data_IF_456896615558
#
_entry.id   IF_456896615558
#
_cell.length_a   1.000
_cell.length_b   1.000
_cell.length_c   1.000
_cell.angle_alpha   90.00
_cell.angle_beta   90.00
_cell.angle_gamma   90.00
#
_symmetry.space_group_name_H-M   'P 1'
#
loop_
_entity.id
_entity.type
_entity.pdbx_description
1 polymer ?
#
# COMPACT_ATOMS: atom_id res chain seq x y z
N UNK A 1 4.94 1.22 -19.61
CA UNK A 1 5.25 2.54 -18.45
C UNK A 1 5.37 2.01 -17.22
N UNK A 2 6.87 2.24 -16.99
CA UNK A 2 7.58 1.85 -15.75
C UNK A 2 6.55 2.84 -14.32
N UNK A 3 5.65 2.37 -13.81
CA UNK A 3 4.50 2.80 -12.57
C UNK A 3 5.74 3.23 -11.35
N UNK A 4 6.49 1.84 -11.12
CA UNK A 4 7.22 2.29 -9.67
C UNK A 4 8.69 2.48 -10.27
N UNK A 5 9.48 2.80 -9.41
CA UNK A 5 10.96 3.26 -9.42
C UNK A 5 11.54 3.07 -7.51
N UNK A 6 12.17 1.66 -7.88
CA UNK A 6 13.33 1.63 -6.49
C UNK A 6 14.19 1.97 -6.74
N UNK A 7 14.62 3.09 -5.35
CA UNK A 7 16.32 3.48 -5.18
C UNK A 7 16.81 2.71 -4.53
N UNK A 8 17.85 2.27 -4.51
CA UNK A 8 18.46 1.36 -3.77
C UNK A 8 18.71 -0.41 -3.25
N UNK A 9 19.38 -1.02 -3.30
CA UNK A 9 19.13 -2.38 -3.21
C UNK A 9 19.96 -2.83 -1.90
N UNK A 10 19.83 -2.40 -1.26
CA UNK A 10 20.68 -2.92 0.23
C UNK A 10 19.54 -3.91 1.17
N UNK A 11 19.92 -3.89 2.04
CA UNK A 11 18.91 -4.95 3.09
C UNK A 11 17.42 -4.22 2.96
N UNK A 12 17.14 -3.08 2.62
CA UNK A 12 15.95 -2.69 2.75
C UNK A 12 14.86 -2.66 1.26
N UNK A 13 16.12 -2.05 0.33
CA UNK A 13 15.38 -2.12 -0.97
C UNK A 13 15.35 -3.62 -1.17
N UNK A 14 15.79 -4.57 -1.13
CA UNK A 14 15.50 -6.00 -1.48
C UNK A 14 14.47 -6.90 -1.03
N UNK A 15 14.32 -6.35 0.28
CA UNK A 15 12.88 -6.67 0.65
C UNK A 15 11.61 -5.82 0.11
N UNK A 16 11.93 -4.84 0.37
CA UNK A 16 10.43 -3.94 -0.80
C UNK A 16 10.13 -5.16 -2.08
N UNK A 17 12.17 -5.44 -2.80
CA UNK A 17 11.48 -5.41 -4.69
C UNK A 17 10.96 -7.05 -4.09
N UNK A 18 11.14 -7.72 -3.23
CA UNK A 18 10.87 -9.02 -3.15
C UNK A 18 9.09 -9.29 -3.32
N UNK A 19 8.55 -8.17 -2.44
CA UNK A 19 7.04 -7.74 -2.28
C UNK A 19 6.48 -7.07 -3.62
N UNK A 20 7.15 -6.37 -4.82
CA UNK A 20 6.91 -5.98 -5.68
C UNK A 20 7.15 -7.06 -6.73
N UNK A 21 7.69 -8.25 -6.63
CA UNK A 21 7.74 -8.86 -7.52
C UNK A 21 6.72 -9.29 -8.58
N UNK A 22 5.03 -9.13 -8.22
CA UNK A 22 4.21 -9.22 -9.35
C UNK A 22 3.83 -7.85 -10.11
N UNK A 23 4.77 -7.31 -10.07
CA UNK A 23 4.46 -5.49 -10.58
C UNK A 23 5.84 -5.42 -11.42
N UNK A 24 5.95 -4.63 -12.47
CA UNK A 24 6.76 -3.95 -13.12
C UNK A 24 6.76 -2.78 -12.83
N UNK A 25 8.52 -2.89 -11.94
CA UNK A 25 9.02 -1.39 -11.55
C UNK A 25 11.07 -1.90 -12.37
N UNK A 26 11.28 -0.51 -12.03
CA UNK A 26 13.03 -0.42 -12.36
C UNK A 26 13.63 -0.09 -10.75
N UNK A 27 14.69 -0.81 -10.79
CA UNK A 27 15.50 -0.93 -9.47
C UNK A 27 16.72 0.12 -9.92
N UNK A 28 17.23 1.37 -9.58
CA UNK A 28 18.14 2.32 -9.64
C UNK A 28 19.44 1.75 -8.51
N UNK A 29 20.62 1.76 -9.31
CA UNK A 29 21.64 1.48 -7.50
C UNK A 29 22.83 1.89 -7.82
N UNK A 30 23.53 2.37 -6.71
CA UNK A 30 24.61 2.85 -6.63
C UNK A 30 26.08 2.17 -6.48
N UNK A 31 25.62 1.03 -5.91
CA UNK A 31 26.68 0.43 -5.92
C UNK A 31 26.82 -0.85 -6.72
N UNK A 32 27.81 -1.54 -7.25
CA UNK A 32 28.01 -1.99 -8.17
C UNK A 32 27.89 -3.60 -7.93
N UNK A 33 28.08 -3.52 -6.39
CA UNK A 33 27.45 -5.15 -5.56
C UNK A 33 25.93 -5.30 -5.77
N UNK A 34 25.62 -4.13 -5.33
CA UNK A 34 23.81 -4.42 -5.01
C UNK A 34 23.61 -4.33 -6.50
N UNK A 35 23.88 -3.79 -7.92
CA UNK A 35 23.52 -4.37 -8.93
C UNK A 35 23.78 -6.39 -9.46
N UNK A 36 24.70 -6.22 -9.32
CA UNK A 36 25.28 -7.79 -9.41
C UNK A 36 23.92 -8.83 -8.62
N UNK A 37 24.26 -8.04 -7.23
CA UNK A 37 22.55 -8.70 -6.21
C UNK A 37 21.99 -8.70 -6.77
N UNK A 38 21.18 -7.79 -7.60
CA UNK A 38 20.29 -7.99 -8.12
C UNK A 38 19.55 -8.43 -9.27
N UNK A 39 20.82 -8.61 -9.71
CA UNK A 39 20.77 -9.18 -11.59
C UNK A 39 20.52 -11.02 -10.95
N UNK A 40 21.05 -10.99 -9.66
CA UNK A 40 21.75 -13.04 -9.46
C UNK A 40 20.18 -13.42 -8.70
N UNK A 41 19.04 -12.38 -8.01
CA UNK A 41 18.02 -12.30 -7.53
C UNK A 41 16.95 -12.67 -8.61
N UNK A 42 17.58 -12.35 -10.35
CA UNK A 42 16.74 -12.72 -11.15
C UNK A 42 15.81 -10.88 -11.80
N UNK A 43 16.07 -9.67 -11.50
CA UNK A 43 15.70 -8.91 -11.92
C UNK A 43 16.43 -7.91 -12.77
N UNK A 44 15.94 -8.11 -14.31
CA UNK A 44 15.98 -7.61 -15.19
C UNK A 44 15.89 -6.22 -15.38
N UNK A 45 15.14 -5.74 -14.85
CA UNK A 45 15.43 -4.11 -14.68
C UNK A 45 16.05 -3.53 -13.60
N UNK A 46 17.51 -3.26 -14.09
CA UNK A 46 18.44 -2.50 -12.62
C UNK A 46 19.87 -1.87 -13.78
N UNK A 47 19.39 -0.72 -13.29
CA UNK A 47 20.20 0.62 -13.61
C UNK A 47 20.98 1.33 -12.69
N UNK A 48 22.20 1.34 -12.99
CA UNK A 48 23.30 1.80 -11.96
C UNK A 48 24.32 3.12 -12.38
N UNK A 49 24.26 3.36 -11.85
CA UNK A 49 24.83 5.19 -11.62
C UNK A 49 25.91 5.23 -10.32
N UNK A 50 27.40 5.44 -11.14
CA UNK A 50 28.75 5.76 -10.55
C UNK A 50 28.46 6.50 -9.45
N UNK A 51 28.10 7.24 -8.94
CA UNK A 51 28.30 8.17 -7.96
C UNK A 51 26.88 9.27 -7.04
N UNK A 52 26.40 9.54 -7.46
CA UNK A 52 25.33 10.44 -7.54
C UNK A 52 24.40 10.54 -9.03
N UNK A 53 22.99 10.41 -8.69
CA UNK A 53 22.12 10.67 -9.81
C UNK A 53 21.59 12.10 -9.56
N UNK A 54 21.74 12.57 -10.94
CA UNK A 54 21.35 13.79 -11.46
C UNK A 54 20.10 14.09 -11.63
N UNK A 55 19.41 15.59 -12.18
CA UNK A 55 18.18 15.42 -12.24
C UNK A 55 17.78 14.92 -13.78
N UNK A 56 18.97 15.28 -15.13
CA UNK A 56 19.26 14.94 -16.32
C UNK A 56 18.82 13.20 -16.19
N UNK A 57 19.74 12.44 -15.38
CA UNK A 57 19.59 10.91 -15.20
C UNK A 57 17.95 10.47 -14.72
N UNK A 58 17.29 11.16 -13.55
CA UNK A 58 16.28 11.11 -12.91
C UNK A 58 15.57 10.94 -14.47
N UNK A 59 15.21 12.36 -15.28
CA UNK A 59 14.28 12.07 -16.25
C UNK A 59 14.32 11.44 -17.02
N UNK A 60 15.97 10.79 -17.56
CA UNK A 60 16.28 10.08 -18.18
C UNK A 60 15.68 8.37 -17.94
N UNK A 61 15.67 8.46 -16.70
CA UNK A 61 15.17 6.73 -16.02
C UNK A 61 13.33 6.93 -16.25
N UNK A 62 12.57 8.06 -16.40
CA UNK A 62 11.20 8.19 -16.60
C UNK A 62 10.87 9.01 -15.37
N UNK A 63 11.10 9.62 -14.54
CA UNK A 63 10.76 10.14 -13.10
C UNK A 63 9.39 10.57 -13.22
N UNK A 64 9.33 11.72 -14.74
CA UNK A 64 8.17 12.29 -14.68
C UNK A 64 7.40 11.54 -15.11
N UNK A 65 7.02 10.71 -15.61
CA UNK A 65 5.82 9.85 -16.26
C UNK A 65 5.80 8.33 -14.52
N UNK A 66 6.80 8.24 -13.99
CA UNK A 66 6.22 7.67 -12.84
C UNK A 66 5.35 7.64 -11.67
N UNK A 67 4.77 7.23 -11.42
CA UNK A 67 3.33 6.93 -10.30
C UNK A 67 4.03 7.07 -9.03
N UNK A 68 4.94 6.36 -8.57
CA UNK A 68 5.55 5.65 -7.52
C UNK A 68 7.29 5.57 -7.61
N UNK A 69 7.88 6.55 -6.59
CA UNK A 69 9.35 6.31 -6.33
C UNK A 69 9.15 6.10 -4.85
N UNK A 70 10.29 5.13 -4.28
CA UNK A 70 10.63 4.35 -3.44
C UNK A 70 11.87 4.99 -2.80
N UNK A 71 12.41 5.36 -1.97
CA UNK A 71 13.82 5.81 -1.88
C UNK A 71 14.84 4.91 -0.66
N UNK A 72 15.21 3.53 -0.90
CA UNK A 72 16.07 3.02 0.19
C UNK A 72 17.27 3.15 0.07
N UNK A 73 17.63 4.73 0.06
CA UNK A 73 19.16 4.27 -0.01
C UNK A 73 19.72 4.23 1.68
N UNK A 74 21.06 3.91 2.31
CA UNK A 74 21.61 3.58 3.33
C UNK A 74 22.01 5.35 4.21
N UNK A 75 22.62 5.90 3.16
CA UNK A 75 22.89 7.07 3.03
C UNK A 75 21.97 7.89 3.76
N UNK A 76 21.61 8.45 4.57
CA UNK A 76 20.53 9.53 5.06
C UNK A 76 20.17 10.72 4.46
N UNK A 77 21.77 11.02 4.23
CA UNK A 77 21.49 12.67 3.11
C UNK A 77 21.64 12.87 1.56
N UNK A 78 21.91 11.51 1.52
CA UNK A 78 21.77 11.02 -0.25
C UNK A 78 20.81 11.03 -0.67
N UNK A 79 19.59 9.65 0.18
CA UNK A 79 18.51 9.53 0.27
C UNK A 79 17.32 10.78 0.26
N UNK A 80 17.76 11.86 1.25
CA UNK A 80 16.89 13.09 1.36
C UNK A 80 17.04 13.92 -0.05
N UNK A 81 17.92 13.78 -0.29
CA UNK A 81 18.20 14.84 -1.68
C UNK A 81 18.07 14.04 -2.87
N UNK A 82 18.31 12.90 -2.50
CA UNK A 82 16.95 12.12 -3.99
C UNK A 82 15.58 12.45 -4.09
N UNK A 83 15.13 12.32 -2.63
CA UNK A 83 14.02 12.63 -2.75
C UNK A 83 13.58 14.47 -2.92
N UNK A 84 14.15 14.92 -2.08
CA UNK A 84 14.43 16.45 -3.01
C UNK A 84 14.18 16.60 -4.61
N UNK A 85 14.95 15.75 -4.69
CA UNK A 85 15.11 16.25 -6.44
C UNK A 85 13.73 15.31 -7.19
N UNK A 86 13.52 14.59 -7.15
CA UNK A 86 12.08 13.20 -6.91
C UNK A 86 11.25 14.33 -7.31
N UNK A 87 10.96 14.90 -5.97
CA UNK A 87 9.66 15.91 -5.48
C UNK A 87 9.88 17.07 -6.79
N UNK A 88 10.73 18.13 -6.94
CA UNK A 88 11.22 18.82 -8.28
C UNK A 88 10.67 18.46 -9.12
N UNK A 89 11.17 17.12 -9.94
CA UNK A 89 10.54 16.85 -10.81
C UNK A 89 9.46 16.52 -11.73
N UNK A 90 8.59 15.81 -10.24
CA UNK A 90 7.64 15.08 -10.44
C UNK A 90 6.61 15.59 -9.18
N UNK A 91 5.71 16.64 -9.19
CA UNK A 91 4.89 17.01 -8.30
C UNK A 91 3.74 16.41 -7.60
N UNK A 92 3.66 15.29 -8.38
CA UNK A 92 2.43 14.38 -8.64
C UNK A 92 2.51 13.05 -7.96
N UNK A 93 4.22 12.74 -7.92
CA UNK A 93 4.31 11.09 -7.97
C UNK A 93 4.23 11.27 -6.60
N UNK A 94 3.47 9.64 -6.44
CA UNK A 94 4.29 9.11 -4.82
C UNK A 94 4.80 9.04 -4.37
N UNK A 95 5.41 9.36 -3.37
CA UNK A 95 7.16 9.73 -2.84
C UNK A 95 7.09 8.86 -1.58
N UNK A 96 7.70 7.72 -1.49
CA UNK A 96 8.04 7.11 -0.01
C UNK A 96 9.14 6.75 0.01
N UNK A 97 9.71 7.15 1.21
CA UNK A 97 10.97 7.22 1.78
C UNK A 97 11.44 6.69 3.30
N UNK A 98 12.24 6.16 3.23
CA UNK A 98 13.42 5.41 4.42
C UNK A 98 13.96 6.53 5.46
N UNK A 99 13.84 6.26 6.63
CA UNK A 99 14.47 7.36 7.60
C UNK A 99 15.12 6.54 8.62
N UNK A 100 16.27 6.50 8.80
CA UNK A 100 16.34 6.06 9.79
C UNK A 100 16.81 6.94 11.66
N UNK A 101 16.44 8.44 11.39
CA UNK A 101 16.34 9.20 12.53
C UNK A 101 15.09 10.20 12.63
N UNK A 102 14.65 10.30 13.42
CA UNK A 102 13.45 10.93 14.01
C UNK A 102 13.62 12.53 13.70
N UNK A 103 15.19 13.12 13.30
CA UNK A 103 15.27 14.15 13.33
C UNK A 103 15.38 14.57 11.55
N UNK A 104 15.27 13.22 10.83
CA UNK A 104 14.61 13.44 9.51
C UNK A 104 13.92 13.27 9.27
N UNK A 105 12.94 13.22 9.76
CA UNK A 105 11.39 13.18 10.13
C UNK A 105 10.51 14.29 9.48
N UNK A 106 11.13 15.67 10.17
CA UNK A 106 10.51 16.28 9.27
C UNK A 106 10.71 17.12 8.21
N UNK A 107 12.12 16.77 8.21
CA UNK A 107 13.10 17.24 6.58
C UNK A 107 12.49 16.76 5.72
N UNK A 108 12.00 15.65 5.95
CA UNK A 108 11.71 14.73 4.59
C UNK A 108 9.81 15.33 4.86
N UNK A 109 9.16 15.85 5.38
CA UNK A 109 7.98 16.47 5.16
C UNK A 109 7.92 17.31 4.88
N UNK A 110 9.24 18.06 4.68
CA UNK A 110 9.41 20.14 3.97
C UNK A 110 9.52 19.47 2.84
N UNK A 111 10.42 18.28 2.45
CA UNK A 111 10.79 17.82 1.15
C UNK A 111 9.83 17.39 0.33
N UNK A 112 8.31 17.51 0.69
CA UNK A 112 7.02 16.90 0.39
C UNK A 112 7.43 15.19 0.18
N UNK A 113 8.08 14.61 0.99
CA UNK A 113 7.70 12.89 1.13
C UNK A 113 6.38 12.60 1.97
N UNK A 114 5.57 12.11 0.86
CA UNK A 114 4.15 11.35 1.26
C UNK A 114 4.06 10.72 2.50
N UNK A 115 5.52 9.25 2.72
CA UNK A 115 5.13 8.27 3.09
C UNK A 115 6.66 8.45 4.14
N UNK A 116 6.88 8.48 5.16
CA UNK A 116 8.30 8.05 5.76
C UNK A 116 8.02 6.71 6.67
N UNK A 117 9.08 6.14 6.05
CA UNK A 117 8.82 4.94 6.70
C UNK A 117 10.13 4.36 7.71
N UNK A 118 10.30 4.49 9.02
CA UNK A 118 11.31 4.41 10.14
C UNK A 118 11.04 3.11 10.76
N UNK A 119 12.35 2.41 9.90
CA UNK A 119 12.41 0.66 10.38
C UNK A 119 12.76 0.32 12.17
N UNK A 120 13.39 1.88 12.44
CA UNK A 120 13.42 0.86 13.81
C UNK A 120 12.02 1.65 14.65
N UNK A 121 11.79 2.54 14.88
CA UNK A 121 10.56 2.76 14.93
C UNK A 121 9.66 1.85 14.81
N UNK A 122 9.40 1.38 13.69
CA UNK A 122 8.43 0.30 13.66
C UNK A 122 8.76 -1.25 14.09
N UNK A 123 9.91 -1.38 14.23
CA UNK A 123 10.75 -2.86 14.56
C UNK A 123 10.58 -2.37 16.29
N UNK A 124 10.48 -0.89 16.59
CA UNK A 124 10.24 -1.38 18.09
C UNK A 124 8.74 -1.16 18.86
N UNK A 125 8.13 -0.49 17.99
CA UNK A 125 6.71 -0.94 18.11
C UNK A 125 6.05 -2.02 17.58
N UNK A 126 6.79 -2.88 17.35
CA UNK A 126 6.34 -4.22 17.01
C UNK A 126 6.66 -5.09 17.91
N UNK A 127 8.04 -5.09 18.90
CA UNK A 127 8.54 -5.73 20.13
C UNK A 127 7.57 -5.31 21.72
N UNK A 128 7.15 -3.80 21.39
CA UNK A 128 6.32 -3.17 22.37
C UNK A 128 4.99 -4.07 22.34
N UNK A 129 4.64 -4.22 21.08
CA UNK A 129 3.00 -5.06 21.06
C UNK A 129 3.25 -6.20 21.32
N UNK A 130 3.94 -6.56 20.82
CA UNK A 130 4.37 -8.40 20.87
C UNK A 130 4.47 -8.44 22.96
N UNK A 131 5.16 -7.38 23.63
CA UNK A 131 4.65 -7.70 24.68
C UNK A 131 3.36 -7.31 25.37
N UNK A 132 3.03 -6.46 24.87
CA UNK A 132 1.63 -5.91 25.65
C UNK A 132 0.58 -6.73 24.97
N UNK A 133 0.51 -7.20 24.42
CA UNK A 133 -0.77 -7.74 23.31
C UNK A 133 -0.47 -8.62 22.29
N UNK A 134 0.35 -9.78 22.80
CA UNK A 134 0.51 -11.25 22.21
C UNK A 134 -0.64 -11.97 20.90
N UNK A 135 -1.53 -12.10 21.80
CA UNK A 135 -2.34 -12.55 20.56
C UNK A 135 -3.26 -11.96 19.76
N UNK A 136 -3.90 -10.65 19.84
CA UNK A 136 -4.10 -9.68 19.12
C UNK A 136 -3.02 -9.54 17.73
N UNK A 137 -1.92 -9.43 17.82
CA UNK A 137 -1.36 -9.52 16.83
C UNK A 137 -0.72 -10.76 15.98
N UNK A 138 -0.69 -11.63 16.83
CA UNK A 138 -0.95 -13.33 16.26
C UNK A 138 -1.66 -13.12 15.05
N UNK A 139 -3.16 -12.59 15.76
CA UNK A 139 -4.63 -12.63 14.48
C UNK A 139 -4.24 -12.17 13.57
N UNK A 140 -3.59 -10.58 13.74
CA UNK A 140 -3.73 -9.59 13.02
C UNK A 140 -2.43 -10.41 12.05
N UNK A 141 -1.28 -10.56 12.42
CA UNK A 141 0.01 -11.20 11.28
C UNK A 141 -0.95 -12.37 10.89
N UNK A 142 -1.52 -12.84 10.82
CA UNK A 142 -2.50 -14.62 10.46
C UNK A 142 -3.41 -13.53 9.44
N UNK A 143 -3.78 -12.71 9.54
CA UNK A 143 -4.86 -12.05 8.63
C UNK A 143 -4.04 -11.36 7.43
N UNK A 144 -3.43 -10.34 8.21
CA UNK A 144 -2.31 -9.54 6.88
C UNK A 144 -1.33 -10.33 5.94
N UNK A 145 -0.73 -11.33 6.37
CA UNK A 145 0.69 -11.66 5.79
C UNK A 145 0.91 -13.24 5.73
N UNK A 146 -0.27 -13.66 6.51
CA UNK A 146 -0.06 -15.31 5.81
C UNK A 146 -0.93 -16.08 5.04
N UNK A 147 -0.69 -16.28 4.16
CA UNK A 147 -1.71 -17.25 3.14
C UNK A 147 -3.03 -17.71 3.34
N UNK A 148 -3.61 -17.20 4.38
CA UNK A 148 -4.88 -17.95 5.16
C UNK A 148 -6.16 -17.36 4.32
N UNK A 149 -6.75 -18.15 4.19
CA UNK A 149 -8.30 -18.02 3.47
C UNK A 149 -8.98 -16.75 4.11
N UNK A 150 -8.62 -15.91 4.92
CA UNK A 150 -9.74 -14.83 5.91
C UNK A 150 -8.37 -13.72 5.58
N UNK A 151 -9.14 -12.75 4.88
CA UNK A 151 -8.60 -11.51 4.52
C UNK A 151 -9.14 -10.07 5.13
N UNK A 152 -8.83 -9.30 5.04
CA UNK A 152 -9.21 -7.78 5.46
C UNK A 152 -9.72 -7.36 3.73
N UNK A 153 -10.57 -6.84 3.42
CA UNK A 153 -11.69 -6.82 2.40
C UNK A 153 -11.96 -5.58 2.40
N UNK A 154 -12.03 -4.77 1.11
CA UNK A 154 -13.08 -3.80 0.89
C UNK A 154 -13.61 -3.88 -0.24
N UNK A 155 -15.48 -3.96 0.27
CA UNK A 155 -16.13 -3.84 -0.68
C UNK A 155 -17.03 -2.60 -1.39
N UNK A 156 -16.53 -2.12 -2.69
CA UNK A 156 -17.18 -0.87 -2.70
C UNK A 156 -18.60 -0.78 -3.12
N UNK A 157 -19.35 -0.11 -2.56
CA UNK A 157 -21.01 -0.75 -2.78
C UNK A 157 -21.32 0.02 -4.48
N UNK A 158 -21.85 -1.05 -5.12
CA UNK A 158 -22.32 -0.34 -6.60
C UNK A 158 -23.93 0.10 -6.69
N UNK A 159 -23.88 0.65 -7.20
CA UNK A 159 -24.77 2.04 -7.30
C UNK A 159 -25.72 0.94 -7.88
N UNK A 160 -27.33 0.76 -7.22
CA UNK A 160 -28.37 -0.19 -7.89
C UNK A 160 -28.08 -1.43 -7.48
N UNK A 161 -26.82 -1.67 -7.06
CA UNK A 161 -27.03 -3.23 -6.05
C UNK A 161 -27.75 -3.62 -4.60
N UNK A 162 -27.94 -4.79 -4.69
CA UNK A 162 -29.00 -5.42 -3.23
C UNK A 162 -28.64 -4.63 -2.16
N UNK A 163 -27.41 -3.93 -2.17
CA UNK A 163 -27.01 -3.33 -0.89
C UNK A 163 -26.62 -1.79 -0.68
N UNK A 164 -26.91 -1.24 -1.75
CA UNK A 164 -27.37 0.04 -1.83
C UNK A 164 -28.73 0.42 -1.84
N UNK A 165 -28.73 1.59 -0.54
CA UNK A 165 -30.06 2.30 -0.01
C UNK A 165 -30.21 1.50 1.70
N UNK A 166 -29.22 0.15 1.59
CA UNK A 166 -29.98 -0.72 2.78
C UNK A 166 -29.19 -0.19 4.02
N UNK A 167 -29.63 -0.64 5.43
CA UNK A 167 -28.98 -0.74 6.37
C UNK A 167 -28.23 -2.00 6.42
N UNK A 168 -26.70 -1.83 7.52
CA UNK A 168 -26.29 -2.93 7.24
C UNK A 168 -26.90 -4.18 8.02
N UNK A 169 -27.79 -4.03 8.99
CA UNK A 169 -27.93 -5.41 9.95
C UNK A 169 -29.30 -5.85 9.14
N UNK A 170 -29.84 -5.14 7.73
CA UNK A 170 -31.07 -5.91 7.04
C UNK A 170 -30.17 -6.81 5.70
N UNK A 171 -28.79 -6.70 5.48
CA UNK A 171 -27.93 -7.54 4.73
C UNK A 171 -27.75 -8.75 5.23
N UNK A 172 -27.68 -8.70 6.93
CA UNK A 172 -27.36 -10.30 7.34
C UNK A 172 -25.84 -10.80 6.57
N UNK A 173 -24.80 -10.15 6.38
CA UNK A 173 -23.78 -10.60 6.38
C UNK A 173 -22.91 -11.53 7.08
N UNK A 174 -23.24 -11.83 7.84
CA UNK A 174 -21.89 -12.67 8.84
C UNK A 174 -23.15 -14.25 8.47
N UNK A 175 -24.33 -14.23 8.40
CA UNK A 175 -25.12 -15.14 8.02
C UNK A 175 -25.09 -15.56 6.46
N UNK A 176 -25.09 -15.01 5.47
CA UNK A 176 -25.34 -15.18 4.11
C UNK A 176 -24.52 -14.92 3.46
N UNK A 177 -23.03 -14.32 3.99
CA UNK A 177 -21.70 -14.51 3.28
C UNK A 177 -20.45 -14.94 3.88
N UNK A 178 -20.76 -15.56 5.90
CA UNK A 178 -19.82 -15.52 6.33
C UNK A 178 -18.35 -14.08 6.41
N UNK A 179 -19.16 -12.98 6.63
CA UNK A 179 -18.37 -11.74 6.07
C UNK A 179 -18.47 -11.10 7.39
N UNK A 180 -17.62 -11.03 8.44
CA UNK A 180 -17.79 -9.83 9.71
C UNK A 180 -17.29 -8.35 9.11
N UNK A 181 -18.43 -7.14 9.47
CA UNK A 181 -18.15 -5.99 8.97
C UNK A 181 -17.40 -5.59 9.75
N UNK A 182 -16.37 -4.34 9.39
CA UNK A 182 -15.61 -3.77 10.71
C UNK A 182 -15.62 -2.64 10.80
N UNK A 183 -16.01 -1.70 9.44
CA UNK A 183 -15.95 -0.19 9.04
C UNK A 183 -16.56 0.03 7.66
N UNK A 184 -17.68 1.47 7.62
CA UNK A 184 -17.61 2.23 6.14
C UNK A 184 -16.93 3.15 6.05
N UNK A 185 -16.34 3.45 4.90
CA UNK A 185 -15.52 5.02 4.72
C UNK A 185 -16.76 5.07 3.62
N UNK A 186 -17.36 6.28 4.56
CA UNK A 186 -18.60 7.16 3.67
C UNK A 186 -17.90 8.49 2.94
N UNK A 187 -17.94 8.30 1.54
CA UNK A 187 -16.97 9.29 0.96
C UNK A 187 -17.76 10.12 0.77
N UNK A 188 -19.38 10.49 1.05
CA UNK A 188 -20.12 11.73 0.74
C UNK A 188 -19.26 12.31 1.88
N UNK A 189 -19.01 11.82 3.45
CA UNK A 189 -18.87 12.50 4.65
C UNK A 189 -17.42 12.54 4.57
N UNK A 190 -16.69 11.82 4.57
CA UNK A 190 -15.17 11.64 5.43
C UNK A 190 -14.44 10.25 4.04
N UNK A 191 -13.22 10.66 3.55
CA UNK A 191 -11.96 9.36 3.55
C UNK A 191 -11.60 8.56 4.72
N UNK A 192 -12.35 8.83 6.17
CA UNK A 192 -11.94 8.28 7.31
C UNK A 192 -13.09 7.24 7.58
N UNK A 193 -12.17 5.78 7.82
CA UNK A 193 -12.69 4.71 7.93
C UNK A 193 -13.97 4.75 9.44
N UNK A 194 -14.34 4.76 9.13
CA UNK A 194 -16.21 4.61 10.81
C UNK A 194 -16.11 3.12 11.04
N UNK A 195 -16.20 3.24 12.20
CA UNK A 195 -16.20 1.78 12.76
C UNK A 195 -17.81 1.62 13.27
N UNK A 196 -18.16 -0.02 12.44
CA UNK A 196 -19.30 0.16 12.15
C UNK A 196 -20.52 0.18 13.53
N UNK A 197 -21.53 0.48 13.38
CA UNK A 197 -22.60 0.63 14.49
C UNK A 197 -23.80 0.08 13.37
N UNK A 198 -24.96 -0.34 14.46
CA UNK A 198 -25.89 -1.32 14.08
C UNK A 198 -26.70 -0.64 12.89
N UNK A 199 -26.77 0.87 12.87
CA UNK A 199 -27.77 2.01 12.18
C UNK A 199 -27.26 2.01 10.76
N UNK A 200 -25.70 1.65 10.65
CA UNK A 200 -25.00 2.01 9.29
C UNK A 200 -25.63 2.20 7.95
N UNK A 201 -26.17 3.44 7.28
CA UNK A 201 -26.56 2.92 6.05
C UNK A 201 -25.74 3.07 4.93
N UNK A 202 -26.11 1.71 3.58
CA UNK A 202 -25.09 1.86 2.92
C UNK A 202 -25.26 2.43 1.85
N UNK A 203 -24.82 3.14 0.99
CA UNK A 203 -25.26 4.10 0.02
C UNK A 203 -24.21 3.85 -1.16
N UNK A 204 -24.26 4.05 -2.43
CA UNK A 204 -23.41 3.54 -3.73
C UNK A 204 -22.48 4.43 -3.32
N UNK A 205 -21.25 3.72 -3.99
CA UNK A 205 -19.84 4.52 -3.88
C UNK A 205 -18.84 4.85 -2.27
N UNK A 206 -20.02 4.26 -1.15
CA UNK A 206 -19.43 3.82 0.26
C UNK A 206 -18.08 2.60 -0.16
N UNK A 207 -17.59 2.37 1.02
CA UNK A 207 -16.19 1.15 1.19
C UNK A 207 -16.69 0.75 2.30
N UNK A 208 -17.32 -0.62 2.09
CA UNK A 208 -17.77 -1.16 3.34
C UNK A 208 -16.13 -2.06 3.45
N UNK A 209 -15.10 -2.18 4.84
CA UNK A 209 -14.54 -2.52 5.00
C UNK A 209 -15.26 -4.18 5.90
N UNK A 210 -14.70 -5.57 5.29
CA UNK A 210 -15.21 -6.89 6.46
C UNK A 210 -13.75 -7.49 7.11
N UNK A 211 -14.12 -8.33 7.09
CA UNK A 211 -12.97 -9.81 7.37
C UNK A 211 -13.98 -11.01 7.13
N UNK A 212 -13.09 -11.79 6.62
CA UNK A 212 -13.92 -13.23 5.78
C UNK A 212 -13.06 -14.24 4.67
N UNK A 213 -13.35 -14.86 4.33
CA UNK A 213 -12.66 -15.80 3.16
C UNK A 213 -13.15 -15.15 2.12
N UNK A 214 -11.87 -15.12 1.23
CA UNK A 214 -11.61 -14.71 0.45
C UNK A 214 -12.57 -15.00 -0.92
N UNK A 215 -12.97 -16.08 -1.00
CA UNK A 215 -14.06 -16.79 -1.73
C UNK A 215 -15.56 -15.88 -1.75
N UNK A 216 -15.42 -15.82 -0.22
CA UNK A 216 -16.82 -15.26 -0.04
C UNK A 216 -17.11 -13.68 -0.01
N UNK A 217 -15.84 -13.23 -0.12
CA UNK A 217 -15.39 -11.69 -0.73
C UNK A 217 -15.78 -11.84 -1.97
N UNK A 218 -14.96 -12.36 -2.63
CA UNK A 218 -15.41 -12.57 -4.25
C UNK A 218 -16.75 -13.21 -5.05
N UNK A 219 -17.53 -13.69 -3.41
CA UNK A 219 -18.78 -14.11 -4.26
C UNK A 219 -19.93 -13.29 -4.07
N UNK A 220 -19.96 -12.01 -3.26
CA UNK A 220 -20.76 -10.53 -2.96
C UNK A 220 -20.64 -10.32 -3.35
N UNK A 221 -19.35 -9.98 -4.44
CA UNK A 221 -19.11 -8.72 -5.69
C UNK A 221 -19.49 -9.27 -7.03
N UNK A 222 -19.58 -10.53 -6.98
CA UNK A 222 -20.35 -11.20 -7.98
C UNK A 222 -21.82 -10.95 -7.80
N UNK A 223 -22.56 -11.82 -6.77
CA UNK A 223 -23.54 -11.37 -6.62
C UNK A 223 -24.42 -9.87 -6.44
N UNK A 224 -23.67 -8.77 -6.49
CA UNK A 224 -23.65 -7.29 -6.47
C UNK A 224 -24.18 -7.16 -7.94
N UNK A 225 -23.27 -7.55 -8.93
CA UNK A 225 -23.13 -7.11 -10.54
C UNK A 225 -24.25 -8.02 -11.15
N UNK A 226 -24.52 -9.46 -10.72
CA UNK A 226 -25.49 -9.71 -11.48
C UNK A 226 -26.88 -9.40 -11.28
N UNK A 227 -27.12 -8.79 -9.66
CA UNK A 227 -28.38 -8.73 -9.28
C UNK A 227 -28.46 -7.31 -9.92
N UNK A 228 -27.27 -6.21 -10.24
CA UNK A 228 -27.50 -5.33 -11.01
C UNK A 228 -28.08 -5.50 -12.73
N UNK A 229 -27.52 -6.52 -13.08
CA UNK A 229 -27.74 -6.94 -14.42
C UNK A 229 -29.54 -7.81 -14.52
N UNK A 230 -30.15 -7.77 -13.57
CA UNK A 230 -30.92 -8.57 -13.66
C UNK A 230 -32.34 -7.48 -13.42
N UNK A 231 -32.10 -6.52 -12.72
CA UNK A 231 -32.54 -5.33 -12.35
C UNK A 231 -32.39 -4.56 -13.35
N UNK A 232 -31.35 -4.30 -14.47
CA UNK A 232 -31.12 -3.30 -15.58
C UNK A 232 -32.05 -3.53 -16.49
N UNK A 233 -32.69 -4.18 -17.07
CA UNK A 233 -33.65 -4.95 -18.24
C UNK A 233 -35.08 -4.65 -18.35
#
# INVERSE_FOLDING_TARGET
MRSIILFGYGRNGKSVAKYLNKREFLIVVYDENEKIQAENDGYLNVEFYDESILDDDLIEIGIKEANTAICMLEDEARNMFLALSIRNLNKSIKLIAKSNDREYEHRYKLAGVDQIINSYEITAHRIDSILKKPITLEFIHNIVFEDNSLVFAQIEILKNSFLDGKYLDEVELERNYDLIPIGIVDREKSDKLELVLENNKLDAGDILVVIGDTLEVDRIKNDMEEYIKWHSQ
#
